data_IF_486817054282
#
_entry.id   IF_486817054282
#
_cell.length_a   1.000
_cell.length_b   1.000
_cell.length_c   1.000
_cell.angle_alpha   90.00
_cell.angle_beta   90.00
_cell.angle_gamma   90.00
#
_symmetry.space_group_name_H-M   'P 1'
#
loop_
_entity.id
_entity.type
_entity.pdbx_description
1 polymer ?
#
# COMPACT_ATOMS: atom_id res chain seq x y z
N UNK A 1 -34.90 21.17 12.61
CA UNK A 1 -33.47 21.28 13.07
C UNK A 1 -32.96 20.00 11.95
N UNK A 2 -31.88 21.06 10.88
CA UNK A 2 -31.47 19.77 10.12
C UNK A 2 -30.43 19.60 10.64
N UNK A 3 -30.14 18.31 11.02
CA UNK A 3 -28.79 17.52 11.79
C UNK A 3 -27.61 17.94 10.40
N UNK A 4 -26.61 18.52 11.04
CA UNK A 4 -25.47 18.99 10.23
C UNK A 4 -24.66 17.75 9.11
N UNK A 5 -25.39 17.70 7.83
CA UNK A 5 -24.80 16.44 6.92
C UNK A 5 -22.91 16.88 7.20
N UNK A 6 -22.36 15.95 7.73
CA UNK A 6 -21.23 15.66 7.57
C UNK A 6 -20.96 15.36 6.11
N UNK A 7 -19.86 16.33 5.71
CA UNK A 7 -19.90 16.00 3.79
C UNK A 7 -19.30 14.40 4.07
N UNK A 8 -19.62 13.94 3.26
CA UNK A 8 -19.15 12.52 2.59
C UNK A 8 -17.20 12.71 2.34
N UNK A 9 -17.01 11.27 3.13
CA UNK A 9 -15.55 11.38 2.58
C UNK A 9 -15.21 11.12 1.11
N UNK A 10 -14.34 12.14 1.18
CA UNK A 10 -13.82 11.96 -0.52
C UNK A 10 -12.98 10.15 -0.66
N UNK A 11 -12.63 10.07 -2.18
CA UNK A 11 -11.65 8.44 -2.05
C UNK A 11 -11.00 8.78 -3.44
N UNK A 12 -9.86 8.71 -2.85
CA UNK A 12 -8.91 9.06 -4.10
C UNK A 12 -7.97 7.21 -4.07
N UNK A 13 -7.46 7.77 -5.52
CA UNK A 13 -6.73 6.04 -5.98
C UNK A 13 -5.50 7.18 -7.06
N UNK A 14 -4.48 6.39 -5.93
CA UNK A 14 -3.22 6.46 -6.22
C UNK A 14 -2.14 4.87 -7.13
N UNK A 15 -1.78 4.88 -8.18
CA UNK A 15 -1.34 4.22 -9.03
C UNK A 15 0.14 4.23 -9.39
N UNK A 16 0.94 3.33 -8.82
CA UNK A 16 2.57 3.55 -8.97
C UNK A 16 2.99 2.75 -9.62
N UNK A 17 3.76 2.84 -10.43
CA UNK A 17 4.26 2.45 -11.28
C UNK A 17 4.07 2.54 -13.19
N UNK A 18 5.63 2.63 -12.78
CA UNK A 18 5.82 3.01 -14.78
C UNK A 18 5.66 2.50 -16.21
N UNK A 19 5.12 0.83 -15.45
CA UNK A 19 5.13 0.02 -16.38
C UNK A 19 3.55 0.32 -16.83
N UNK A 20 2.45 1.34 -16.04
CA UNK A 20 1.49 2.05 -16.58
C UNK A 20 1.18 2.81 -17.34
N UNK A 21 2.16 3.42 -16.91
CA UNK A 21 2.15 4.93 -17.57
C UNK A 21 2.88 4.80 -19.32
N UNK A 22 3.85 3.55 -19.14
CA UNK A 22 4.61 3.29 -20.65
C UNK A 22 3.42 2.05 -21.32
N UNK A 23 2.17 1.48 -20.30
CA UNK A 23 1.40 1.17 -21.56
C UNK A 23 2.03 -0.19 -21.30
N UNK A 24 2.96 -1.22 -20.61
CA UNK A 24 3.48 -1.91 -20.66
C UNK A 24 2.40 -3.02 -19.88
N UNK A 25 1.82 -2.40 -19.19
CA UNK A 25 0.66 -3.03 -18.35
C UNK A 25 -0.32 -2.30 -18.61
N UNK A 26 -1.80 -2.28 -18.49
CA UNK A 26 -2.96 -1.89 -18.69
C UNK A 26 -3.46 -2.19 -16.89
N UNK A 27 -3.96 -0.86 -16.59
CA UNK A 27 -4.59 -0.66 -15.00
C UNK A 27 -5.69 -1.28 -14.71
N UNK A 28 -5.78 -1.98 -13.95
CA UNK A 28 -7.28 -2.78 -13.27
C UNK A 28 -7.82 -2.39 -12.38
N UNK A 29 -6.82 -1.23 -11.50
CA UNK A 29 -7.11 -1.24 -9.92
C UNK A 29 -8.48 0.41 -9.79
N UNK A 30 -8.24 1.05 -11.16
CA UNK A 30 -9.15 1.58 -10.84
C UNK A 30 -10.68 1.49 -11.49
N UNK A 31 -11.06 0.46 -12.23
CA UNK A 31 -12.09 -0.51 -12.50
C UNK A 31 -12.60 -0.84 -11.53
N UNK A 32 -11.82 -1.53 -10.79
CA UNK A 32 -12.11 -2.43 -9.82
C UNK A 32 -12.66 -1.51 -8.57
N UNK A 33 -12.01 -0.39 -8.23
CA UNK A 33 -11.98 0.32 -7.20
C UNK A 33 -13.33 0.97 -7.74
N UNK A 34 -13.67 1.63 -8.67
CA UNK A 34 -15.08 2.32 -8.58
C UNK A 34 -16.17 0.59 -8.32
N UNK A 35 -15.93 -0.38 -9.14
CA UNK A 35 -17.21 -1.77 -8.63
C UNK A 35 -17.24 -1.89 -7.31
N UNK A 36 -15.76 -1.90 -6.59
CA UNK A 36 -16.07 -1.88 -4.85
C UNK A 36 -16.66 -1.21 -4.43
N UNK A 37 -16.38 0.69 -4.69
CA UNK A 37 -17.21 1.68 -3.95
C UNK A 37 -18.60 1.99 -4.29
N UNK A 38 -18.77 1.56 -5.61
CA UNK A 38 -20.44 1.74 -6.06
C UNK A 38 -21.08 0.44 -5.66
N UNK A 39 -20.48 -0.43 -5.17
CA UNK A 39 -21.32 -1.33 -4.10
C UNK A 39 -21.94 -1.14 -3.13
N UNK A 40 -21.05 -0.19 -2.35
CA UNK A 40 -21.26 0.11 -1.03
C UNK A 40 -21.91 2.19 -1.00
N UNK A 41 -22.00 1.99 -2.45
CA UNK A 41 -23.14 3.28 -2.54
C UNK A 41 -22.00 4.53 -2.69
N UNK A 42 -21.04 4.03 -2.05
CA UNK A 42 -19.92 4.58 -2.62
C UNK A 42 -19.09 5.63 -4.13
N UNK A 43 -18.42 6.69 -4.24
CA UNK A 43 -18.13 7.24 -5.66
C UNK A 43 -16.11 6.97 -5.47
N UNK A 44 -15.96 6.79 -6.69
CA UNK A 44 -13.83 7.54 -6.33
C UNK A 44 -14.67 9.08 -7.38
N UNK A 45 -13.58 9.56 -6.29
CA UNK A 45 -13.84 11.55 -6.42
C UNK A 45 -12.43 11.78 -7.52
N UNK A 46 -11.11 10.78 -7.42
CA UNK A 46 -9.88 11.33 -8.01
C UNK A 46 -8.99 10.14 -8.30
N UNK A 47 -8.55 10.21 -9.17
CA UNK A 47 -7.46 9.04 -9.25
C UNK A 47 -5.82 9.53 -10.08
N UNK A 48 -4.93 9.35 -9.71
CA UNK A 48 -3.47 9.51 -10.06
C UNK A 48 -3.03 8.75 -10.24
N UNK A 49 -2.02 8.79 -11.22
CA UNK A 49 -1.00 7.73 -11.89
C UNK A 49 0.38 9.06 -11.46
N UNK A 50 0.74 7.59 -11.08
CA UNK A 50 2.58 8.35 -10.70
C UNK A 50 3.53 7.41 -11.38
N UNK A 51 4.77 7.78 -11.94
CA UNK A 51 5.89 6.74 -12.21
C UNK A 51 6.72 6.28 -10.63
N UNK A 52 7.72 5.49 -11.42
CA UNK A 52 8.68 5.27 -9.47
C UNK A 52 9.46 6.22 -9.32
N UNK A 53 9.18 7.38 -9.60
CA UNK A 53 9.94 8.94 -9.51
C UNK A 53 9.59 9.04 -7.98
N UNK A 54 10.60 9.00 -7.20
CA UNK A 54 10.56 9.10 -5.23
C UNK A 54 10.23 10.41 -4.95
N UNK A 55 10.35 11.81 -5.98
CA UNK A 55 10.08 12.75 -5.63
C UNK A 55 8.55 13.17 -5.57
N UNK A 56 8.18 12.38 -7.15
CA UNK A 56 6.43 12.78 -7.32
C UNK A 56 5.88 11.85 -6.56
N UNK A 57 6.18 11.11 -6.02
CA UNK A 57 5.53 9.86 -5.25
C UNK A 57 5.64 10.42 -3.80
N UNK A 58 6.68 11.05 -3.41
CA UNK A 58 6.34 11.54 -1.94
C UNK A 58 5.64 12.81 -1.99
N UNK A 59 5.28 14.06 -3.21
CA UNK A 59 4.33 15.08 -3.40
C UNK A 59 3.48 14.37 -3.73
N UNK A 60 2.85 13.22 -4.40
CA UNK A 60 1.43 12.72 -3.96
C UNK A 60 0.68 12.44 -2.95
N UNK A 61 2.08 11.64 -2.13
CA UNK A 61 1.52 11.55 -0.86
C UNK A 61 1.22 12.33 0.19
N UNK A 62 1.84 12.94 0.50
CA UNK A 62 2.25 14.04 1.01
C UNK A 62 0.64 15.18 0.93
N UNK A 63 0.34 15.86 -0.25
CA UNK A 63 -0.61 15.83 -0.76
C UNK A 63 -2.16 15.20 -0.23
N UNK A 64 -2.38 13.86 -0.02
CA UNK A 64 -3.01 12.87 0.08
C UNK A 64 -3.44 13.11 1.90
N UNK A 65 -1.79 12.97 2.23
CA UNK A 65 -2.03 13.58 3.95
C UNK A 65 -2.38 14.33 4.03
N UNK A 66 -2.29 15.72 3.68
CA UNK A 66 -2.79 17.13 3.93
C UNK A 66 -4.50 16.70 3.82
N UNK A 67 -4.86 15.98 2.85
CA UNK A 67 -6.39 15.88 2.62
C UNK A 67 -7.27 15.45 4.13
N UNK A 68 -8.61 15.69 3.61
CA UNK A 68 -9.70 14.66 4.33
C UNK A 68 -10.03 12.95 3.92
N UNK A 69 -9.46 12.67 2.31
CA UNK A 69 -9.91 11.82 1.46
C UNK A 69 -9.28 10.15 2.33
N UNK A 70 -9.76 9.33 2.08
CA UNK A 70 -9.29 8.21 2.01
C UNK A 70 -8.59 7.56 0.67
N UNK A 71 -7.58 6.93 0.53
CA UNK A 71 -7.27 6.88 -0.56
C UNK A 71 -6.21 5.33 -0.41
N UNK A 72 -6.88 4.87 -1.77
CA UNK A 72 -5.65 3.18 -1.93
C UNK A 72 -4.92 4.00 -2.64
N UNK A 73 -3.51 3.33 -2.32
CA UNK A 73 -2.02 3.71 -3.13
C UNK A 73 -2.05 2.18 -3.16
N UNK A 74 -1.62 1.84 -4.67
CA UNK A 74 -1.85 0.65 -5.20
C UNK A 74 -0.14 0.94 -6.03
N UNK A 75 0.50 -0.34 -5.49
CA UNK A 75 2.28 -0.82 -5.78
C UNK A 75 3.52 0.14 -5.06
N UNK A 76 3.94 -0.58 -5.34
CA UNK A 76 5.78 0.29 -4.70
C UNK A 76 6.05 0.14 -3.57
N UNK A 77 5.50 -1.07 -3.02
CA UNK A 77 5.67 -1.56 -1.84
C UNK A 77 6.48 -3.18 -1.92
N UNK A 78 6.97 -3.35 -2.43
CA UNK A 78 7.77 -4.51 -2.53
C UNK A 78 9.08 -4.52 -2.26
N UNK A 79 10.14 -5.88 -2.73
CA UNK A 79 11.33 -5.68 -2.43
C UNK A 79 12.02 -5.62 -3.17
N UNK A 80 11.74 -4.66 -4.30
CA UNK A 80 13.04 -4.59 -5.45
C UNK A 80 13.20 -3.19 -5.38
N UNK A 81 14.35 -2.58 -6.17
CA UNK A 81 14.62 -1.15 -5.97
C UNK A 81 14.34 -0.36 -6.44
N UNK A 82 13.36 -0.35 -7.26
CA UNK A 82 12.57 0.67 -8.02
C UNK A 82 11.21 0.59 -7.02
N UNK A 83 10.84 -0.02 -6.21
CA UNK A 83 9.66 -0.03 -4.79
C UNK A 83 10.27 0.75 -3.84
N UNK A 84 9.89 2.34 -4.13
CA UNK A 84 10.04 3.47 -3.08
C UNK A 84 8.79 4.31 -2.12
N UNK A 85 7.34 3.69 -2.59
CA UNK A 85 6.39 3.80 -1.91
C UNK A 85 6.88 4.01 -0.32
N UNK A 86 7.31 3.41 0.26
CA UNK A 86 7.21 3.20 1.73
C UNK A 86 7.68 4.37 2.42
N UNK A 87 9.07 4.31 1.16
CA UNK A 87 9.77 5.37 1.92
C UNK A 87 9.31 6.89 1.40
N UNK A 88 8.83 7.03 0.64
CA UNK A 88 8.17 7.97 0.21
C UNK A 88 6.84 8.63 0.95
N UNK A 89 6.34 7.38 1.59
CA UNK A 89 5.11 7.54 2.85
C UNK A 89 6.03 8.22 3.99
N UNK A 90 6.60 7.43 4.52
CA UNK A 90 7.67 8.08 5.88
C UNK A 90 8.18 9.66 5.66
N UNK A 91 8.66 9.80 3.85
CA UNK A 91 9.05 11.38 3.94
C UNK A 91 8.26 12.02 4.06
N UNK A 92 6.99 12.15 3.45
CA UNK A 92 5.78 12.62 3.48
C UNK A 92 5.20 13.21 4.60
N UNK A 93 5.09 11.96 5.45
CA UNK A 93 4.85 11.99 7.03
C UNK A 93 5.86 12.60 7.93
N UNK A 94 6.91 13.04 7.30
CA UNK A 94 7.93 13.20 8.59
C UNK A 94 8.27 12.28 9.87
N UNK A 95 7.78 10.60 9.54
CA UNK A 95 8.25 10.15 10.75
C UNK A 95 9.23 9.09 9.72
N UNK A 96 9.90 8.15 11.09
CA UNK A 96 11.37 7.14 10.41
C UNK A 96 10.34 6.22 9.97
N UNK A 97 11.29 4.86 9.15
CA UNK A 97 10.86 3.67 8.87
C UNK A 97 11.07 2.74 9.94
N UNK A 98 10.11 2.07 10.18
CA UNK A 98 10.59 0.96 11.15
C UNK A 98 10.00 -0.20 10.62
N UNK A 99 10.52 -1.75 11.17
CA UNK A 99 10.24 -2.88 11.04
C UNK A 99 9.30 -3.36 11.92
N UNK A 100 7.75 -3.35 11.04
CA UNK A 100 6.37 -3.63 12.13
C UNK A 100 6.81 -4.51 12.55
N UNK A 101 6.18 -5.24 13.99
CA UNK A 101 6.44 -6.23 14.74
C UNK A 101 5.77 -7.40 14.21
N UNK A 102 4.47 -6.76 13.84
CA UNK A 102 3.23 -7.86 13.19
C UNK A 102 4.08 -8.08 11.70
N UNK A 103 4.29 -7.56 11.22
CA UNK A 103 4.58 -7.53 9.56
C UNK A 103 6.03 -8.59 9.47
N UNK A 104 6.70 -8.01 10.61
CA UNK A 104 7.99 -9.48 10.74
C UNK A 104 7.01 -10.79 10.48
N UNK A 105 6.49 -10.98 11.42
CA UNK A 105 5.90 -12.38 11.82
C UNK A 105 5.06 -12.90 10.96
N UNK A 106 4.19 -11.81 9.94
CA UNK A 106 3.46 -12.40 9.05
C UNK A 106 5.09 -12.76 7.79
N UNK A 107 5.80 -11.98 7.23
CA UNK A 107 6.73 -12.58 6.54
C UNK A 107 7.52 -13.28 7.02
N UNK A 108 7.65 -13.46 8.29
CA UNK A 108 8.86 -15.19 8.15
C UNK A 108 7.82 -16.44 8.40
N UNK A 109 6.36 -16.01 8.42
CA UNK A 109 5.20 -17.37 8.12
C UNK A 109 5.64 -17.51 6.71
N UNK A 110 5.18 -16.35 6.05
CA UNK A 110 5.09 -16.73 4.43
C UNK A 110 6.67 -17.31 4.20
N UNK A 111 7.69 -17.12 4.53
CA UNK A 111 8.97 -17.98 4.42
C UNK A 111 9.17 -19.00 4.94
N UNK A 112 8.41 -19.27 6.16
CA UNK A 112 8.44 -20.92 6.70
C UNK A 112 7.64 -21.93 5.76
N UNK A 113 6.29 -21.18 5.13
CA UNK A 113 5.17 -21.41 4.09
C UNK A 113 5.86 -21.67 2.81
N UNK A 114 7.07 -20.69 2.13
CA UNK A 114 7.51 -20.98 1.27
C UNK A 114 8.65 -22.51 0.90
N UNK A 115 9.34 -22.52 1.90
CA UNK A 115 10.10 -23.34 3.01
C UNK A 115 9.76 -24.98 2.58
N UNK A 116 8.37 -24.73 3.05
CA UNK A 116 8.03 -26.20 3.19
C UNK A 116 7.17 -26.63 1.86
N UNK A 117 6.77 -25.87 1.05
CA UNK A 117 6.38 -25.87 -0.68
C UNK A 117 7.19 -26.03 -1.43
N UNK A 118 8.40 -25.86 -1.12
CA UNK A 118 9.58 -26.46 -2.43
C UNK A 118 10.68 -27.13 -1.57
N UNK A 119 9.80 -28.26 -0.18
CA UNK A 119 10.76 -29.00 0.36
C UNK A 119 11.76 -28.63 0.99
N UNK A 120 12.07 -27.80 1.12
CA UNK A 120 13.88 -27.18 1.63
C UNK A 120 13.11 -26.63 3.54
N UNK A 121 15.01 -26.68 3.83
CA UNK A 121 14.62 -25.83 5.03
C UNK A 121 14.55 -24.22 5.33
N UNK A 122 14.01 -23.98 6.34
CA UNK A 122 13.55 -22.37 6.64
C UNK A 122 14.89 -21.86 7.51
N UNK A 123 15.36 -21.31 6.82
CA UNK A 123 17.09 -20.73 7.33
C UNK A 123 17.32 -19.06 7.15
N UNK A 124 16.47 -18.76 8.49
CA UNK A 124 15.93 -17.26 8.84
C UNK A 124 17.04 -16.31 8.39
N UNK A 125 18.32 -16.83 8.48
CA UNK A 125 19.47 -15.86 8.40
C UNK A 125 19.88 -15.79 7.09
N UNK A 126 19.36 -16.52 5.83
CA UNK A 126 19.67 -16.18 4.48
C UNK A 126 19.57 -15.24 4.25
N UNK A 127 20.38 -14.29 3.16
CA UNK A 127 20.43 -13.26 2.71
C UNK A 127 19.02 -12.68 2.13
N UNK A 128 18.80 -13.22 1.58
CA UNK A 128 17.36 -13.25 1.09
C UNK A 128 16.44 -13.49 1.66
N UNK A 129 16.09 -14.15 2.37
CA UNK A 129 15.29 -13.94 3.58
C UNK A 129 14.98 -13.24 4.74
N UNK A 130 16.45 -12.07 4.73
CA UNK A 130 16.66 -11.13 5.63
C UNK A 130 16.13 -10.03 4.47
N UNK A 131 16.61 -10.18 3.20
CA UNK A 131 15.85 -8.81 2.59
C UNK A 131 14.85 -8.98 1.94
N UNK A 132 13.86 -9.63 2.28
CA UNK A 132 12.11 -9.94 2.45
C UNK A 132 11.89 -9.11 3.71
N UNK A 133 12.23 -8.94 4.51
CA UNK A 133 11.73 -8.22 5.74
C UNK A 133 11.61 -6.34 5.94
N UNK A 134 11.99 -6.20 4.53
CA UNK A 134 11.99 -4.70 3.75
C UNK A 134 11.10 -4.45 3.92
N UNK A 135 10.00 -5.60 3.06
CA UNK A 135 8.74 -5.38 3.11
C UNK A 135 8.00 -5.16 4.11
N UNK A 136 8.53 -5.09 5.17
CA UNK A 136 7.52 -5.22 6.56
C UNK A 136 8.27 -3.64 7.24
N UNK A 137 9.39 -3.12 6.70
CA UNK A 137 9.53 -1.65 6.91
C UNK A 137 8.59 -0.48 6.88
N UNK A 138 7.43 -0.17 7.50
CA UNK A 138 6.66 0.88 7.25
C UNK A 138 6.88 2.28 8.13
N UNK A 139 6.22 3.24 7.94
CA UNK A 139 6.59 4.42 8.59
C UNK A 139 5.87 4.17 9.94
N UNK A 140 6.55 4.87 10.69
CA UNK A 140 6.58 4.59 12.16
C UNK A 140 4.71 5.10 12.61
N UNK A 141 4.42 4.23 13.58
CA UNK A 141 2.63 4.37 13.92
C UNK A 141 1.70 3.42 12.66
N UNK A 142 2.26 3.04 11.28
CA UNK A 142 1.12 2.30 10.53
C UNK A 142 0.81 1.14 10.95
N UNK A 143 -0.34 0.86 10.19
CA UNK A 143 -1.19 -0.18 10.78
C UNK A 143 -1.07 -1.10 9.61
N UNK A 144 -1.67 -2.63 10.07
CA UNK A 144 -1.10 -3.47 9.13
C UNK A 144 -2.41 -3.62 8.41
N UNK A 145 -2.22 -4.00 7.17
CA UNK A 145 -3.38 -4.39 6.33
C UNK A 145 -3.45 -6.13 5.84
N UNK A 146 -4.19 -6.80 6.11
CA UNK A 146 -3.93 -8.46 6.45
C UNK A 146 -3.92 -8.39 4.96
N UNK A 147 -3.29 -9.79 4.35
CA UNK A 147 -3.10 -9.98 3.10
C UNK A 147 -3.20 -11.41 2.89
N UNK A 148 -4.43 -11.94 2.20
CA UNK A 148 -4.92 -12.99 2.44
C UNK A 148 -4.21 -14.43 1.76
N UNK A 149 -3.80 -13.56 0.62
CA UNK A 149 -3.08 -13.95 -0.67
C UNK A 149 -1.67 -14.66 -0.43
N UNK A 150 -1.23 -13.92 0.26
CA UNK A 150 0.44 -14.22 0.77
C UNK A 150 1.12 -14.05 2.16
N UNK A 151 0.34 -13.40 2.99
CA UNK A 151 0.37 -13.24 4.17
C UNK A 151 1.55 -12.04 4.03
N UNK A 152 1.70 -11.25 3.22
CA UNK A 152 2.42 -10.35 3.09
C UNK A 152 2.14 -8.88 3.48
N UNK A 153 1.97 -8.23 4.37
CA UNK A 153 0.49 -7.46 4.33
C UNK A 153 1.06 -6.30 3.80
N UNK A 154 0.12 -5.24 3.41
CA UNK A 154 0.00 -4.05 3.53
C UNK A 154 -0.38 -2.77 4.58
N UNK A 155 -0.15 -1.50 4.24
CA UNK A 155 0.07 -0.95 5.79
C UNK A 155 -1.25 0.26 5.25
N UNK A 156 -1.56 0.67 6.33
CA UNK A 156 -2.37 2.38 6.65
C UNK A 156 -1.63 2.91 7.31
N UNK A 157 -1.78 4.14 6.98
CA UNK A 157 -0.83 5.42 7.62
C UNK A 157 -1.96 6.76 7.82
N UNK A 158 -1.99 7.40 8.50
CA UNK A 158 -3.09 8.67 8.56
C UNK A 158 -2.76 9.81 8.82
N UNK A 159 -3.32 10.99 8.13
CA UNK A 159 -2.87 12.11 7.97
C UNK A 159 -3.04 13.19 9.17
N UNK A 160 -2.42 14.22 9.41
CA UNK A 160 -2.76 15.53 10.70
C UNK A 160 -3.87 15.64 10.43
N UNK A 161 -4.67 15.90 9.19
CA UNK A 161 -6.32 16.44 8.87
C UNK A 161 -7.56 15.16 8.80
N UNK A 162 -7.02 14.09 9.19
CA UNK A 162 -8.07 12.79 9.44
C UNK A 162 -8.20 12.27 7.95
N UNK A 163 -7.10 12.52 7.04
CA UNK A 163 -7.32 11.51 5.74
C UNK A 163 -6.35 10.20 5.78
N UNK A 164 -6.74 9.70 4.92
CA UNK A 164 -5.86 8.15 5.40
C UNK A 164 -5.32 7.25 4.07
N UNK A 165 -4.28 7.07 3.56
CA UNK A 165 -3.88 6.25 2.99
C UNK A 165 -3.67 4.49 3.07
N UNK A 166 -4.29 4.02 2.75
CA UNK A 166 -4.26 2.65 2.68
C UNK A 166 -3.38 1.93 1.16
N UNK A 167 -2.01 1.15 1.95
CA UNK A 167 -1.05 0.92 0.95
C UNK A 167 -1.15 -0.85 0.37
N UNK A 168 -1.54 -0.97 -0.89
CA UNK A 168 -1.87 -2.30 -1.18
C UNK A 168 -0.69 -2.39 -2.24
N UNK A 169 -0.21 -3.98 -2.31
CA UNK A 169 0.91 -4.13 -3.74
C UNK A 169 -0.23 -4.07 -5.01
N UNK A 170 0.63 -3.89 -6.06
CA UNK A 170 0.85 -3.59 -7.59
C UNK A 170 -0.16 -4.32 -7.78
N UNK A 171 -0.14 -5.85 -7.73
CA UNK A 171 -0.63 -7.21 -8.22
C UNK A 171 -2.18 -7.32 -8.22
N UNK A 172 -3.64 -7.02 -8.75
CA UNK A 172 -4.78 -7.18 -8.39
C UNK A 172 -5.03 -8.11 -7.95
N UNK A 173 -4.79 -9.52 -8.13
CA UNK A 173 -4.63 -10.72 -7.07
C UNK A 173 -4.82 -10.25 -5.74
N UNK A 174 -3.50 -9.68 -5.59
CA UNK A 174 -3.22 -9.01 -3.80
C UNK A 174 -4.21 -8.18 -3.19
N UNK A 175 -4.27 -6.96 -3.96
CA UNK A 175 -4.55 -6.00 -4.08
C UNK A 175 -5.81 -5.46 -3.79
N UNK A 176 -7.07 -6.45 -4.31
CA UNK A 176 -8.21 -6.46 -4.29
C UNK A 176 -9.14 -6.74 -2.93
N UNK A 177 -8.48 -8.02 -2.71
CA UNK A 177 -8.94 -8.25 -1.28
C UNK A 177 -8.63 -7.82 -0.36
N UNK A 178 -7.79 -6.83 -0.10
CA UNK A 178 -7.44 -5.77 0.94
C UNK A 178 -7.71 -4.22 0.80
N UNK A 179 -8.57 -4.17 -0.33
CA UNK A 179 -9.22 -2.84 -0.26
C UNK A 179 -10.80 -3.03 0.03
#
# INVERSE_FOLDING_TARGET
MTSPHLPRPEFGLIIVGDEILSGKRADKHMPKTIELLSARGLSLDWADYVGDSPDRITRTLARAFESHSIVFSCGGIGATPDDHTRQCAARALGVDLVLHPQAELLIRERMQDVAKEQGVPYEPERDDNVHRLNMGVFPKGAQIIPNPYNKIPGFSCYGPAGGAVHFVPGFPVMAWPMI
#
